data_IF_246839435452
#
_entry.id   IF_246839435452
#
_cell.length_a   1.000
_cell.length_b   1.000
_cell.length_c   1.000
_cell.angle_alpha   90.00
_cell.angle_beta   90.00
_cell.angle_gamma   90.00
#
_symmetry.space_group_name_H-M   'P 1'
#
loop_
_entity.id
_entity.type
_entity.pdbx_description
1 polymer ?
#
# COMPACT_ATOMS: atom_id res chain seq x y z
N UNK A 1 -57.69 35.68 -14.05
CA UNK A 1 -56.21 34.88 -14.06
C UNK A 1 -55.91 33.95 -15.00
N UNK A 2 -55.20 33.89 -15.48
CA UNK A 2 -54.95 32.83 -16.27
C UNK A 2 -54.08 31.94 -15.75
N UNK A 3 -53.93 30.23 -15.74
CA UNK A 3 -53.11 29.28 -14.89
C UNK A 3 -52.06 29.59 -15.75
N UNK A 4 -51.03 29.48 -15.16
CA UNK A 4 -49.59 29.53 -15.78
C UNK A 4 -49.65 28.12 -16.43
N UNK A 5 -48.67 28.50 -17.87
CA UNK A 5 -48.35 27.81 -18.80
C UNK A 5 -47.61 26.98 -18.52
N UNK A 6 -47.43 24.98 -18.84
CA UNK A 6 -46.67 24.49 -18.40
C UNK A 6 -45.63 24.89 -19.12
N UNK A 7 -44.10 25.41 -18.63
CA UNK A 7 -42.86 25.46 -19.37
C UNK A 7 -42.42 23.88 -20.24
N UNK A 8 -41.98 24.18 -21.30
CA UNK A 8 -41.34 23.03 -22.16
C UNK A 8 -40.36 22.37 -22.17
N UNK A 9 -39.99 21.27 -22.34
CA UNK A 9 -38.78 20.59 -21.66
C UNK A 9 -39.08 20.49 -20.37
N UNK A 10 -39.58 19.49 -19.42
CA UNK A 10 -39.66 19.55 -18.09
C UNK A 10 -38.99 17.89 -18.08
N UNK A 11 -38.35 17.25 -18.77
CA UNK A 11 -37.48 16.28 -18.46
C UNK A 11 -36.37 16.48 -18.33
N UNK A 12 -36.03 16.26 -16.47
CA UNK A 12 -34.58 16.36 -16.19
C UNK A 12 -34.04 15.15 -16.90
N UNK A 13 -33.20 15.26 -17.36
CA UNK A 13 -32.16 14.69 -18.60
C UNK A 13 -31.05 13.42 -17.76
N UNK A 14 -31.65 12.87 -16.60
CA UNK A 14 -31.19 12.18 -15.75
C UNK A 14 -30.19 10.83 -15.90
N UNK A 15 -29.40 11.37 -17.33
CA UNK A 15 -28.57 10.00 -18.05
C UNK A 15 -27.30 9.79 -16.87
N UNK A 16 -27.05 11.03 -16.52
CA UNK A 16 -25.39 10.50 -16.14
C UNK A 16 -24.88 9.74 -14.89
N UNK A 17 -26.06 9.21 -14.28
CA UNK A 17 -26.20 7.76 -13.51
C UNK A 17 -25.93 6.88 -14.48
N UNK A 18 -26.73 6.34 -15.27
CA UNK A 18 -26.62 4.87 -16.38
C UNK A 18 -25.04 5.74 -16.89
N UNK A 19 -24.69 6.70 -17.52
CA UNK A 19 -23.43 7.28 -18.38
C UNK A 19 -22.07 7.06 -17.12
N UNK A 20 -21.97 7.07 -15.97
CA UNK A 20 -21.60 6.58 -15.28
C UNK A 20 -20.91 5.23 -14.66
N UNK A 21 -21.99 4.29 -14.38
CA UNK A 21 -22.17 3.14 -14.63
C UNK A 21 -21.62 2.00 -15.78
N UNK A 22 -21.37 2.91 -16.55
CA UNK A 22 -21.35 1.84 -17.84
C UNK A 22 -20.64 1.36 -17.85
N UNK A 23 -20.09 0.00 -17.94
CA UNK A 23 -19.31 -0.97 -18.57
C UNK A 23 -17.58 -0.56 -18.67
N UNK A 24 -17.60 0.00 -20.39
CA UNK A 24 -16.60 1.12 -20.68
C UNK A 24 -15.78 2.14 -20.31
N UNK A 25 -16.87 2.71 -18.91
CA UNK A 25 -15.41 3.92 -18.04
C UNK A 25 -15.72 3.34 -17.01
N UNK A 26 -15.58 2.16 -16.52
CA UNK A 26 -15.35 1.50 -14.92
C UNK A 26 -13.76 1.33 -14.35
N UNK A 27 -13.98 2.19 -13.71
CA UNK A 27 -12.81 2.46 -13.03
C UNK A 27 -11.97 0.74 -12.27
N UNK A 28 -11.01 0.68 -11.68
CA UNK A 28 -10.13 -0.36 -10.69
C UNK A 28 -10.98 -0.19 -9.42
N UNK A 29 -11.55 -1.28 -9.06
CA UNK A 29 -12.52 -1.85 -7.71
C UNK A 29 -11.20 -1.96 -6.93
N UNK A 30 -11.73 -1.92 -5.43
CA UNK A 30 -10.91 -1.53 -4.66
C UNK A 30 -9.78 -3.28 -3.96
N UNK A 31 -10.37 -3.86 -4.33
CA UNK A 31 -10.05 -5.24 -4.06
C UNK A 31 -8.63 -5.64 -4.91
N UNK A 32 -9.38 -5.37 -6.26
CA UNK A 32 -8.18 -5.13 -7.13
C UNK A 32 -6.85 -3.94 -7.10
N UNK A 33 -7.23 -2.91 -6.15
CA UNK A 33 -6.35 -1.59 -5.86
C UNK A 33 -5.50 -2.69 -4.75
N UNK A 34 -6.23 -3.34 -3.40
CA UNK A 34 -5.40 -3.90 -2.48
C UNK A 34 -4.16 -4.91 -3.26
N UNK A 35 -4.39 -5.90 -4.20
CA UNK A 35 -3.88 -6.76 -5.09
C UNK A 35 -2.74 -5.47 -5.87
N UNK A 36 -2.64 -4.63 -6.13
CA UNK A 36 -1.70 -3.73 -6.74
C UNK A 36 -0.65 -3.21 -6.00
N UNK A 37 -1.57 -3.09 -4.80
CA UNK A 37 -0.39 -2.66 -3.58
C UNK A 37 0.36 -3.47 -2.67
N UNK A 38 -0.12 -4.22 -3.03
CA UNK A 38 0.65 -5.80 -2.07
C UNK A 38 1.70 -6.14 -2.89
N UNK A 39 1.17 -6.50 -4.42
CA UNK A 39 2.47 -7.13 -5.21
C UNK A 39 2.82 -6.37 -6.51
N UNK A 40 2.40 -5.42 -6.60
CA UNK A 40 3.00 -4.37 -8.14
C UNK A 40 3.92 -2.50 -7.48
N UNK A 41 3.14 -2.21 -6.46
CA UNK A 41 3.42 -1.49 -5.85
C UNK A 41 5.12 -0.30 -6.84
N UNK A 42 5.96 -1.38 -6.36
CA UNK A 42 7.08 -0.58 -7.28
C UNK A 42 7.21 -0.62 -8.81
N UNK A 43 6.90 -1.78 -9.13
CA UNK A 43 6.56 -1.71 -10.66
C UNK A 43 5.30 -0.98 -11.47
N UNK A 44 4.71 -0.50 -10.57
CA UNK A 44 3.68 0.91 -10.94
C UNK A 44 4.03 2.39 -10.58
N UNK A 45 5.46 2.38 -9.57
CA UNK A 45 5.54 4.01 -8.98
C UNK A 45 6.88 3.84 -10.05
N UNK A 46 7.89 3.02 -10.62
CA UNK A 46 8.69 2.86 -11.80
C UNK A 46 8.65 2.53 -12.85
N UNK A 47 7.07 3.18 -13.55
CA UNK A 47 6.78 2.51 -14.86
C UNK A 47 7.66 2.93 -16.00
N UNK A 48 8.18 2.36 -16.98
CA UNK A 48 8.89 2.42 -18.31
C UNK A 48 7.82 4.02 -19.10
N UNK A 49 8.24 5.05 -19.48
CA UNK A 49 8.03 6.16 -19.90
C UNK A 49 7.37 5.74 -21.22
N UNK A 50 6.03 6.14 -21.20
CA UNK A 50 4.53 5.73 -22.16
C UNK A 50 4.31 6.63 -22.75
N UNK A 51 4.72 7.11 -23.92
CA UNK A 51 3.71 8.40 -24.77
C UNK A 51 2.75 8.47 -24.67
N UNK A 52 1.63 6.96 -24.86
CA UNK A 52 0.08 7.45 -24.63
C UNK A 52 -0.66 7.84 -23.41
N UNK A 53 -0.03 7.72 -21.77
CA UNK A 53 -0.40 7.71 -21.04
C UNK A 53 -0.28 9.50 -20.76
N UNK A 54 -0.75 10.08 -19.74
CA UNK A 54 -0.69 11.62 -19.50
C UNK A 54 -0.18 11.93 -18.38
N UNK A 55 1.49 12.49 -18.49
CA UNK A 55 2.13 12.58 -17.63
C UNK A 55 3.52 11.24 -18.64
N UNK A 56 3.52 10.89 -19.28
CA UNK A 56 4.68 10.08 -19.56
C UNK A 56 4.55 8.59 -18.63
N UNK A 57 3.23 8.17 -18.14
CA UNK A 57 3.16 6.93 -17.16
C UNK A 57 3.86 7.32 -15.85
N UNK A 58 4.98 8.67 -15.74
CA UNK A 58 5.37 8.55 -14.64
C UNK A 58 5.06 9.00 -12.81
N UNK A 59 3.73 10.28 -13.30
CA UNK A 59 3.17 10.51 -12.23
C UNK A 59 2.01 9.62 -12.07
N UNK A 60 2.19 8.75 -10.83
CA UNK A 60 1.03 7.99 -10.61
C UNK A 60 0.74 7.76 -9.54
N UNK A 61 -0.67 7.39 -8.81
CA UNK A 61 -1.20 7.21 -7.45
C UNK A 61 -2.05 6.04 -7.70
N UNK A 62 -1.15 5.55 -6.59
CA UNK A 62 -1.24 3.73 -6.79
C UNK A 62 -3.04 4.07 -6.19
N UNK A 63 -2.97 4.31 -4.53
CA UNK A 63 -4.40 4.35 -4.43
C UNK A 63 -5.82 4.85 -5.17
N UNK A 64 -5.66 5.64 -6.03
CA UNK A 64 -6.57 6.08 -7.06
C UNK A 64 -6.74 5.49 -8.37
N UNK A 65 -5.73 4.90 -8.72
CA UNK A 65 -5.57 4.38 -10.04
C UNK A 65 -5.54 5.06 -10.99
N UNK A 66 -4.78 6.64 -11.02
CA UNK A 66 -5.12 7.61 -11.95
C UNK A 66 -3.36 8.07 -12.40
N UNK A 67 -3.11 8.37 -13.33
CA UNK A 67 -2.23 9.13 -13.53
C UNK A 67 -2.40 10.85 -14.03
N UNK A 68 -0.87 11.70 -13.58
CA UNK A 68 -1.28 12.91 -13.51
C UNK A 68 -0.61 13.60 -14.63
N UNK A 69 -0.31 14.67 -15.14
CA UNK A 69 0.36 15.38 -16.12
C UNK A 69 2.24 16.05 -15.59
N UNK A 70 1.59 16.49 -13.88
CA UNK A 70 2.93 16.94 -13.64
C UNK A 70 2.80 16.48 -11.77
N UNK A 71 4.32 16.41 -11.60
CA UNK A 71 4.57 16.46 -9.72
C UNK A 71 4.06 17.31 -8.78
N UNK A 72 3.62 18.62 -9.09
CA UNK A 72 2.49 19.40 -8.91
C UNK A 72 0.96 19.52 -8.46
N UNK A 73 0.62 18.49 -9.72
CA UNK A 73 -0.71 18.28 -9.87
C UNK A 73 -1.41 16.70 -8.72
N UNK A 74 0.02 15.64 -8.86
CA UNK A 74 -0.03 14.44 -7.43
C UNK A 74 -0.14 14.99 -6.75
N UNK A 75 0.82 15.98 -6.18
CA UNK A 75 1.06 16.13 -4.72
C UNK A 75 -0.20 17.22 -4.19
N UNK A 76 -0.75 17.72 -4.97
CA UNK A 76 -2.22 18.79 -4.50
C UNK A 76 -3.10 17.29 -4.55
N UNK A 77 -3.36 16.35 -5.43
CA UNK A 77 -4.39 15.35 -5.45
C UNK A 77 -4.38 14.96 -4.08
N UNK A 78 -3.12 14.02 -3.47
CA UNK A 78 -2.91 13.55 -2.47
C UNK A 78 -3.84 14.23 -1.33
N UNK A 79 -3.59 15.51 -1.34
CA UNK A 79 -4.07 16.39 0.05
C UNK A 79 -5.56 16.33 -0.29
N UNK A 80 -6.39 15.89 -1.46
CA UNK A 80 -7.74 16.02 -1.40
C UNK A 80 -8.53 15.00 -0.52
N UNK A 81 -9.82 15.75 -0.47
CA UNK A 81 -10.53 14.60 0.75
C UNK A 81 -10.96 12.93 -0.43
N UNK A 82 -11.27 13.42 -1.39
CA UNK A 82 -11.71 11.93 -2.07
C UNK A 82 -10.40 10.52 -1.69
N UNK A 83 -8.86 10.91 -2.36
CA UNK A 83 -7.83 10.65 -1.79
C UNK A 83 -7.76 10.06 -0.35
N UNK A 84 -8.29 11.13 0.45
CA UNK A 84 -7.98 10.71 2.55
C UNK A 84 -9.11 9.71 2.34
N UNK A 85 -10.74 9.91 1.55
CA UNK A 85 -11.52 8.86 2.06
C UNK A 85 -10.58 7.41 0.88
N UNK A 86 -10.49 7.04 -0.03
CA UNK A 86 -9.42 6.25 -0.81
C UNK A 86 -9.23 5.61 0.24
N UNK A 87 -7.64 6.21 1.08
CA UNK A 87 -6.81 5.85 2.22
C UNK A 87 -7.43 5.28 3.12
N UNK A 88 -8.58 5.70 3.57
CA UNK A 88 -8.95 4.67 4.57
C UNK A 88 -9.98 4.20 4.40
N UNK A 89 -10.63 3.27 2.94
CA UNK A 89 -11.47 2.35 2.27
C UNK A 89 -10.13 1.59 2.48
N UNK A 90 -9.09 1.45 2.16
CA UNK A 90 -7.79 0.56 1.84
C UNK A 90 -7.49 0.06 3.14
N UNK A 91 -7.72 0.96 4.34
CA UNK A 91 -7.31 0.18 5.69
C UNK A 91 -7.87 -0.93 6.28
N UNK A 92 -9.30 -0.91 5.65
CA UNK A 92 -10.03 -2.21 6.32
C UNK A 92 -9.78 -3.61 4.69
N UNK A 93 -10.07 -4.63 4.97
CA UNK A 93 -10.02 -5.78 4.63
C UNK A 93 -10.61 -5.51 3.33
N UNK A 94 -10.40 -5.89 2.18
CA UNK A 94 -11.47 -5.82 0.59
C UNK A 94 -12.10 -7.40 1.24
N UNK A 95 -13.70 -6.73 0.96
CA UNK A 95 -14.81 -7.93 0.81
C UNK A 95 -14.11 -9.13 -0.27
N UNK A 96 -14.48 -9.59 -0.74
CA UNK A 96 -14.18 -11.19 -0.97
C UNK A 96 -15.36 -11.95 -1.52
N UNK A 97 -15.37 -12.73 -2.23
CA UNK A 97 -16.46 -13.81 -2.74
C UNK A 97 -16.77 -14.66 -1.35
N UNK A 98 -15.41 -15.28 -1.10
CA UNK A 98 -15.44 -16.41 -0.33
C UNK A 98 -15.88 -15.93 1.37
N UNK A 99 -16.40 -14.93 1.59
CA UNK A 99 -16.78 -14.19 2.52
C UNK A 99 -18.23 -13.59 2.56
N UNK A 100 -18.94 -13.49 0.92
CA UNK A 100 -20.03 -13.98 0.62
C UNK A 100 -20.64 -15.14 0.88
N UNK A 101 -19.98 -16.49 0.34
CA UNK A 101 -20.26 -17.59 0.49
C UNK A 101 -20.47 -18.15 1.71
N UNK A 102 -19.49 -17.72 2.67
CA UNK A 102 -19.65 -17.69 4.22
C UNK A 102 -20.68 -17.68 4.76
N UNK A 103 -20.82 -16.29 4.80
CA UNK A 103 -22.29 -15.52 4.97
C UNK A 103 -23.58 -15.84 4.95
N UNK A 104 -23.47 -16.59 3.42
CA UNK A 104 -24.78 -17.31 2.61
C UNK A 104 -24.62 -18.70 3.35
N UNK A 105 -24.00 -19.35 4.39
CA UNK A 105 -23.70 -20.55 4.68
C UNK A 105 -23.28 -21.81 3.59
N UNK A 106 -22.82 -21.56 2.95
CA UNK A 106 -22.40 -22.88 1.22
C UNK A 106 -20.65 -22.43 1.76
N UNK A 107 -19.93 -22.21 3.07
CA UNK A 107 -18.62 -22.03 2.85
C UNK A 107 -18.19 -22.34 4.33
N UNK A 108 -16.71 -23.01 4.60
CA UNK A 108 -16.38 -23.37 5.77
C UNK A 108 -16.64 -22.21 6.75
N UNK A 109 -16.95 -22.16 8.05
CA UNK A 109 -17.13 -21.19 8.93
C UNK A 109 -15.26 -20.90 9.81
N UNK A 110 -15.02 -19.60 9.04
CA UNK A 110 -13.86 -19.03 9.74
C UNK A 110 -14.04 -17.88 10.57
N UNK A 111 -13.56 -18.11 11.64
CA UNK A 111 -13.62 -16.38 12.60
C UNK A 111 -12.50 -15.60 11.88
N UNK A 112 -13.41 -14.43 11.19
CA UNK A 112 -12.64 -13.17 11.14
C UNK A 112 -12.00 -12.64 11.72
N UNK A 113 -10.76 -12.62 12.19
CA UNK A 113 -10.30 -11.84 12.93
C UNK A 113 -9.75 -10.11 12.29
N UNK A 114 -10.93 -9.20 12.69
CA UNK A 114 -11.26 -7.96 12.71
C UNK A 114 -9.49 -6.91 13.10
N UNK A 115 -8.48 -7.21 11.99
CA UNK A 115 -7.62 -6.10 12.80
C UNK A 115 -7.70 -4.55 12.76
N UNK A 116 -8.23 -4.36 13.90
CA UNK A 116 -8.62 -3.38 14.24
C UNK A 116 -7.51 -3.35 15.50
N UNK A 117 -6.24 -2.79 15.00
CA UNK A 117 -5.49 -2.43 16.52
C UNK A 117 -4.23 -3.77 17.04
N UNK A 118 -4.31 -5.10 16.23
CA UNK A 118 -2.68 -5.58 16.23
C UNK A 118 -1.46 -5.21 16.05
N UNK A 119 -0.73 -4.13 17.02
CA UNK A 119 0.92 -4.11 17.08
C UNK A 119 0.83 -5.42 17.92
N UNK A 120 1.10 -6.90 17.27
CA UNK A 120 1.45 -7.80 18.13
C UNK A 120 2.99 -7.97 17.59
N UNK A 121 4.01 -7.50 18.73
CA UNK A 121 5.73 -7.47 18.64
C UNK A 121 6.42 -8.72 17.88
N UNK A 122 6.73 -8.86 17.06
CA UNK A 122 7.69 -10.12 16.52
C UNK A 122 8.94 -10.17 17.32
N UNK A 123 8.56 -10.55 18.92
CA UNK A 123 9.61 -10.76 19.27
C UNK A 123 9.54 -11.81 20.88
N UNK A 124 9.79 -12.97 19.94
CA UNK A 124 10.22 -14.11 20.63
C UNK A 124 10.94 -14.69 19.85
N UNK A 125 12.24 -14.63 19.76
CA UNK A 125 13.61 -15.19 19.01
C UNK A 125 14.81 -14.85 19.53
N UNK A 126 14.95 -14.73 20.42
CA UNK A 126 16.78 -15.15 21.51
C UNK A 126 15.96 -15.06 22.87
N UNK A 127 16.60 -16.05 23.39
CA UNK A 127 16.76 -16.32 24.73
C UNK A 127 17.11 -18.06 24.83
N UNK A 128 18.92 -18.40 24.69
CA UNK A 128 19.49 -19.47 25.56
C UNK A 128 19.67 -20.40 25.10
N UNK A 129 20.61 -20.56 24.16
CA UNK A 129 20.91 -21.99 24.23
C UNK A 129 23.17 -21.72 23.91
N UNK A 130 23.66 -21.52 25.33
CA UNK A 130 25.25 -21.36 25.67
C UNK A 130 24.76 -21.24 27.18
N UNK A 131 25.35 -21.95 28.07
CA UNK A 131 26.49 -23.44 27.84
C UNK A 131 26.98 -23.61 29.55
N UNK A 132 26.62 -24.70 30.14
CA UNK A 132 27.23 -24.77 31.21
C UNK A 132 27.54 -26.23 31.95
N UNK A 133 28.78 -26.68 30.99
CA UNK A 133 29.74 -27.89 31.38
C UNK A 133 30.86 -27.27 31.96
N UNK A 134 31.30 -27.46 32.87
CA UNK A 134 32.65 -27.57 33.54
C UNK A 134 33.63 -28.37 32.89
N UNK A 135 34.88 -27.64 33.11
CA UNK A 135 36.09 -28.72 33.06
C UNK A 135 37.55 -27.92 33.24
N UNK A 136 38.06 -28.52 34.00
CA UNK A 136 39.51 -27.28 34.99
C UNK A 136 40.89 -27.86 33.77
N UNK A 137 41.23 -26.38 33.81
CA UNK A 137 42.90 -26.70 34.97
C UNK A 137 43.65 -25.80 34.19
N UNK A 138 44.54 -25.08 35.39
CA UNK A 138 45.66 -23.97 35.61
C UNK A 138 46.21 -23.14 35.20
N UNK A 139 46.60 -22.16 36.12
CA UNK A 139 47.25 -20.76 35.61
C UNK A 139 48.73 -20.73 35.06
N UNK A 140 49.47 -20.15 34.22
CA UNK A 140 50.81 -19.58 34.12
C UNK A 140 51.04 -18.21 33.25
N UNK A 141 51.63 -17.02 33.98
CA UNK A 141 52.37 -16.29 33.84
C UNK A 141 53.17 -16.19 32.31
N UNK A 142 53.40 -15.58 31.48
CA UNK A 142 54.51 -14.25 31.44
C UNK A 142 54.44 -13.77 30.00
N UNK A 143 54.81 -12.70 29.96
CA UNK A 143 55.90 -11.92 29.18
C UNK A 143 55.77 -11.60 27.82
N UNK A 144 55.49 -10.09 27.61
CA UNK A 144 56.38 -9.28 27.04
C UNK A 144 55.99 -8.76 25.49
N UNK A 145 55.48 -7.51 25.03
CA UNK A 145 56.23 -6.32 24.44
C UNK A 145 55.89 -6.05 23.14
N UNK A 146 55.78 -4.69 23.17
CA UNK A 146 55.87 -3.89 22.10
C UNK A 146 55.73 -4.19 20.41
N UNK A 147 54.92 -3.71 19.25
CA UNK A 147 55.46 -1.64 19.20
C UNK A 147 54.25 -1.41 18.38
N UNK A 148 53.72 -0.40 18.91
CA UNK A 148 53.12 0.61 18.03
C UNK A 148 54.42 1.49 16.71
N UNK A 149 53.84 0.79 15.46
CA UNK A 149 53.94 2.12 14.30
C UNK A 149 52.93 2.04 13.44
N UNK A 150 52.96 3.79 13.31
CA UNK A 150 52.20 4.12 12.31
C UNK A 150 53.61 4.52 11.38
N UNK A 151 53.24 4.78 10.21
CA UNK A 151 53.80 6.12 9.26
C UNK A 151 53.34 5.27 7.98
N UNK A 152 52.40 6.46 7.25
CA UNK A 152 52.57 6.58 5.91
C UNK A 152 53.33 7.18 5.24
N UNK A 153 53.91 7.32 4.23
CA UNK A 153 54.08 8.19 3.10
C UNK A 153 53.87 7.93 1.27
N UNK A 154 53.50 8.69 0.90
CA UNK A 154 53.35 9.31 -0.27
C UNK A 154 54.97 9.13 -1.26
N UNK A 155 55.11 8.79 -2.54
CA UNK A 155 55.62 9.56 -3.54
C UNK A 155 55.90 8.69 -4.53
N UNK A 156 54.98 9.31 -5.45
CA UNK A 156 55.39 8.08 -6.84
C UNK A 156 54.45 7.91 -7.62
#
# INVERSE_FOLDING_TARGET
>A
MGKPQRKKRTHKNIKDFKKKFRTRKRTKDIDEVHEDVEKKSDALLHQKVDSDLPGQGQFYCLFCARYFMDEKTLTSHKKTKNHKKRMRELKDKPYSQAEAEMAAGMGSFTIQVTKQGKSLNNNVSKVKNASSAMDTFSPASSVTSTSNIMEGLNIG
#
